data_IF_739783246933
#
_entry.id   IF_739783246933
#
_cell.length_a   1.000
_cell.length_b   1.000
_cell.length_c   1.000
_cell.angle_alpha   90.00
_cell.angle_beta   90.00
_cell.angle_gamma   90.00
#
_symmetry.space_group_name_H-M   'P 1'
#
loop_
_entity.id
_entity.type
_entity.pdbx_description
1 polymer ?
#
# COMPACT_ATOMS: atom_id res chain seq x y z
N UNK A 1 -3.97 -10.10 13.66
CA UNK A 1 -3.64 -9.45 12.25
C UNK A 1 -2.55 -11.06 11.62
N UNK A 2 -3.31 -11.00 10.29
CA UNK A 2 -2.79 -12.05 9.52
C UNK A 2 -1.60 -11.48 9.35
N UNK A 3 -0.66 -12.65 9.04
CA UNK A 3 0.59 -12.63 8.05
C UNK A 3 0.38 -13.02 6.96
N UNK A 4 0.82 -11.94 5.94
CA UNK A 4 0.93 -11.94 4.43
C UNK A 4 2.26 -12.22 4.23
N UNK A 5 2.80 -12.76 2.72
CA UNK A 5 4.14 -12.98 1.75
C UNK A 5 3.60 -12.33 0.82
N UNK A 6 4.60 -11.97 0.39
CA UNK A 6 4.19 -10.43 -0.72
C UNK A 6 5.34 -11.14 -1.69
N UNK A 7 4.83 -11.30 -2.93
CA UNK A 7 6.26 -11.59 -4.23
C UNK A 7 6.34 -10.59 -4.82
N UNK A 8 7.87 -10.53 -5.46
CA UNK A 8 7.82 -9.42 -6.60
C UNK A 8 7.64 -7.98 -6.16
N UNK A 9 8.19 -7.60 -4.79
CA UNK A 9 8.33 -6.53 -3.77
C UNK A 9 9.59 -5.88 -5.16
N UNK A 10 9.34 -4.52 -5.75
CA UNK A 10 10.37 -3.74 -6.20
C UNK A 10 11.60 -3.55 -5.46
N UNK A 11 12.42 -3.83 -6.34
CA UNK A 11 14.01 -3.54 -5.92
C UNK A 11 14.28 -2.29 -5.03
N UNK A 12 15.13 -2.06 -4.27
CA UNK A 12 15.35 -0.75 -4.06
C UNK A 12 16.83 -0.33 -4.10
N UNK A 13 17.13 -0.06 -5.38
CA UNK A 13 18.34 0.45 -6.09
C UNK A 13 18.87 1.96 -5.10
N UNK A 14 20.43 1.89 -4.98
CA UNK A 14 20.87 2.86 -4.38
C UNK A 14 20.31 4.44 -5.28
N UNK A 15 20.19 4.49 -6.29
CA UNK A 15 19.48 4.86 -6.97
C UNK A 15 18.37 5.91 -6.14
N UNK A 16 17.50 4.89 -6.51
CA UNK A 16 16.03 5.13 -5.95
C UNK A 16 16.27 5.60 -4.10
N UNK A 17 17.14 4.61 -3.58
CA UNK A 17 16.75 4.97 -1.89
C UNK A 17 17.10 6.75 -1.52
N UNK A 18 18.52 7.15 -2.75
CA UNK A 18 18.83 8.42 -2.74
C UNK A 18 17.42 9.55 -3.15
N UNK A 19 16.93 9.21 -4.16
CA UNK A 19 15.69 9.80 -4.52
C UNK A 19 14.63 9.87 -3.34
N UNK A 20 14.38 9.03 -2.63
CA UNK A 20 13.28 8.81 -1.68
C UNK A 20 13.17 9.38 -0.32
N UNK A 21 14.78 9.52 -0.37
CA UNK A 21 15.42 9.89 1.23
C UNK A 21 15.16 11.40 0.85
N UNK A 22 15.50 12.26 -0.25
CA UNK A 22 15.09 13.74 -0.06
C UNK A 22 13.72 13.66 -0.16
N UNK A 23 12.72 13.32 -1.03
CA UNK A 23 11.26 13.03 -0.68
C UNK A 23 10.65 13.24 0.74
N UNK A 24 11.50 12.18 1.55
CA UNK A 24 11.19 11.97 2.89
C UNK A 24 11.88 12.97 3.36
N UNK A 25 13.25 13.68 3.51
CA UNK A 25 13.20 14.84 3.92
C UNK A 25 12.56 16.16 4.07
N UNK A 26 12.15 16.35 2.37
CA UNK A 26 11.32 17.48 2.15
C UNK A 26 9.83 17.33 2.73
N UNK A 27 9.29 16.09 2.84
CA UNK A 27 8.57 16.01 3.61
C UNK A 27 7.92 16.48 5.01
N UNK A 28 9.67 15.86 5.86
CA UNK A 28 9.62 16.23 7.00
C UNK A 28 9.90 17.80 7.44
N UNK A 29 10.15 18.44 6.49
CA UNK A 29 10.50 19.92 6.61
C UNK A 29 8.95 20.40 6.25
N UNK A 30 8.22 20.32 5.54
CA UNK A 30 7.42 20.89 4.72
C UNK A 30 5.71 20.92 5.26
N UNK A 31 5.98 19.00 6.62
CA UNK A 31 4.70 19.21 7.45
C UNK A 31 5.15 17.79 7.95
N UNK A 32 6.32 18.77 8.99
CA UNK A 32 6.63 17.87 10.44
C UNK A 32 5.71 17.05 11.35
N UNK A 33 4.68 17.04 11.11
CA UNK A 33 3.41 16.88 12.06
C UNK A 33 2.15 15.75 11.41
N UNK A 34 2.85 15.65 9.99
CA UNK A 34 1.90 14.41 8.84
C UNK A 34 2.04 12.96 9.29
N UNK A 35 1.57 13.02 9.49
CA UNK A 35 0.97 10.97 9.37
C UNK A 35 0.95 10.37 8.74
N UNK A 36 -0.08 10.77 7.67
CA UNK A 36 -0.69 10.43 6.31
C UNK A 36 -0.34 10.94 5.51
N UNK A 37 0.27 10.06 4.25
CA UNK A 37 0.69 10.61 3.15
C UNK A 37 -0.22 10.29 2.07
N UNK A 38 -0.81 10.97 1.08
CA UNK A 38 -1.69 10.41 -0.33
C UNK A 38 -1.22 10.45 -1.05
N UNK A 39 -0.75 9.20 -1.98
CA UNK A 39 0.34 9.42 -2.98
C UNK A 39 -1.05 9.06 -4.46
N UNK A 40 -0.94 10.21 -5.35
CA UNK A 40 -1.54 10.24 -6.33
C UNK A 40 -0.70 10.59 -7.31
N UNK A 41 -1.72 10.13 -8.74
CA UNK A 41 -1.18 9.61 -9.91
C UNK A 41 -2.29 10.72 -11.09
N UNK A 42 -2.48 11.53 -11.87
CA UNK A 42 -3.02 12.17 -13.36
C UNK A 42 -3.37 11.26 -14.11
N UNK A 43 -2.82 10.03 -13.94
CA UNK A 43 -2.95 8.79 -15.33
C UNK A 43 -2.69 7.92 -14.67
N UNK A 44 -3.26 6.50 -15.17
CA UNK A 44 -3.25 5.05 -14.45
C UNK A 44 -1.62 4.74 -14.92
N UNK A 45 -0.99 3.84 -14.08
CA UNK A 45 0.29 3.40 -14.45
C UNK A 45 1.64 4.61 -14.76
N UNK A 46 1.46 5.52 -14.29
CA UNK A 46 2.71 6.12 -13.84
C UNK A 46 3.96 5.78 -12.83
N UNK A 47 3.32 4.35 -12.34
CA UNK A 47 4.68 4.01 -11.15
C UNK A 47 4.03 4.43 -9.85
N UNK A 48 2.37 4.90 -9.62
CA UNK A 48 2.77 4.87 -8.08
C UNK A 48 1.88 4.04 -7.06
N UNK A 49 2.18 2.54 -7.79
CA UNK A 49 1.90 1.44 -6.95
C UNK A 49 3.75 0.90 -6.65
N UNK A 50 4.51 1.09 -7.58
CA UNK A 50 5.99 0.76 -7.50
C UNK A 50 6.53 1.73 -6.40
N UNK A 51 5.87 3.13 -6.70
CA UNK A 51 6.40 4.35 -5.63
C UNK A 51 6.32 3.80 -4.22
N UNK A 52 4.86 3.79 -4.08
CA UNK A 52 4.30 3.02 -2.61
C UNK A 52 5.18 2.28 -2.60
N UNK A 53 5.26 1.26 -2.83
CA UNK A 53 5.94 0.09 -2.66
C UNK A 53 7.68 0.02 -1.57
N UNK A 54 8.24 1.15 -2.77
CA UNK A 54 9.66 1.67 -2.56
C UNK A 54 9.37 2.47 -1.48
N UNK A 55 8.58 3.95 -1.04
CA UNK A 55 8.81 4.05 -0.15
C UNK A 55 8.63 3.56 1.54
N UNK A 56 7.35 2.92 1.40
CA UNK A 56 6.88 1.73 2.59
C UNK A 56 8.16 1.01 2.73
N UNK A 57 9.09 0.05 1.91
CA UNK A 57 9.82 -0.55 2.10
C UNK A 57 11.15 0.66 3.10
N UNK A 58 11.25 1.99 2.45
CA UNK A 58 12.31 2.63 2.48
C UNK A 58 12.26 2.82 4.51
N UNK A 59 11.38 3.07 4.63
CA UNK A 59 10.62 4.07 5.55
C UNK A 59 10.73 2.83 6.65
N UNK A 60 10.65 1.19 6.58
CA UNK A 60 10.45 0.05 7.33
C UNK A 60 12.08 0.34 7.31
N UNK A 61 13.04 -0.01 6.63
CA UNK A 61 14.45 -0.29 6.89
C UNK A 61 14.93 0.87 7.80
N UNK A 62 14.13 2.09 7.98
CA UNK A 62 14.71 3.60 8.50
C UNK A 62 13.79 2.98 10.19
N UNK A 63 13.50 1.98 10.07
CA UNK A 63 13.32 1.28 11.97
C UNK A 63 11.37 2.23 11.74
N UNK A 64 10.86 3.17 11.22
CA UNK A 64 9.80 3.35 11.39
C UNK A 64 8.24 2.19 10.90
N UNK A 65 7.38 2.48 11.85
CA UNK A 65 6.39 1.30 11.60
C UNK A 65 5.33 2.21 10.28
N UNK A 66 4.81 1.72 9.23
CA UNK A 66 4.38 1.76 8.48
C UNK A 66 3.19 0.61 8.02
N UNK A 67 2.13 1.79 7.79
CA UNK A 67 0.96 0.92 7.15
C UNK A 67 0.64 1.29 6.11
N UNK A 68 0.77 0.47 4.72
CA UNK A 68 0.31 0.60 3.20
C UNK A 68 -1.01 0.51 3.03
N UNK A 69 -2.16 1.13 2.76
CA UNK A 69 -3.26 1.14 2.21
C UNK A 69 -3.40 0.99 0.82
N UNK A 70 -3.87 0.37 0.26
CA UNK A 70 -4.15 0.66 -1.37
C UNK A 70 -5.88 0.76 -1.35
N UNK A 71 -6.22 2.15 -1.78
CA UNK A 71 -7.42 2.44 -2.12
C UNK A 71 -7.46 2.27 -3.42
N UNK A 72 -6.76 2.05 -4.27
CA UNK A 72 -7.10 2.03 -5.82
C UNK A 72 -8.25 0.56 -5.98
N UNK A 73 -9.83 0.77 -5.85
CA UNK A 73 -9.98 -0.17 -5.79
C UNK A 73 -10.79 -0.51 -7.11
N UNK A 74 -10.24 0.09 -8.23
CA UNK A 74 -10.91 -0.40 -9.37
C UNK A 74 -9.42 -1.33 -10.42
N UNK A 75 -8.43 -1.13 -9.54
CA UNK A 75 -7.56 -1.53 -10.19
C UNK A 75 -6.61 -2.78 -9.18
N UNK A 76 -6.55 -2.49 -8.12
CA UNK A 76 -5.61 -3.69 -7.07
C UNK A 76 -4.46 -3.51 -7.15
N UNK A 77 -3.56 -2.48 -7.83
CA UNK A 77 -2.33 -2.15 -7.92
C UNK A 77 -1.17 -3.41 -6.99
N UNK A 78 -1.55 -3.13 -5.81
CA UNK A 78 -0.55 -3.74 -5.18
C UNK A 78 -0.59 -5.40 -5.53
N UNK A 79 -1.90 -6.05 -4.77
CA UNK A 79 -2.40 -6.99 -5.23
C UNK A 79 -1.70 -7.81 -6.65
N UNK A 80 -1.61 -7.05 -7.56
CA UNK A 80 -1.47 -7.63 -9.00
C UNK A 80 0.12 -7.62 -8.93
N UNK A 81 0.49 -6.25 -8.38
CA UNK A 81 2.37 -6.59 -8.25
C UNK A 81 2.44 -7.61 -7.59
N UNK A 82 2.11 -7.53 -6.30
CA UNK A 82 2.54 -8.69 -5.01
C UNK A 82 2.32 -10.02 -5.41
N UNK A 83 1.76 -10.71 -6.50
CA UNK A 83 0.89 -11.76 -6.77
C UNK A 83 -0.12 -12.21 -5.28
N UNK A 84 -0.67 -11.11 -5.28
CA UNK A 84 -2.16 -11.45 -4.18
C UNK A 84 -3.38 -11.55 -5.41
N UNK A 85 -3.20 -12.91 -6.05
CA UNK A 85 -4.34 -13.05 -7.33
C UNK A 85 -4.69 -14.43 -7.42
N UNK A 86 -5.76 -14.56 -7.88
CA UNK A 86 -6.23 -16.22 -8.04
C UNK A 86 -5.89 -16.79 -6.76
N UNK A 87 -4.83 -17.69 -6.61
CA UNK A 87 -5.34 -18.73 -5.34
C UNK A 87 -4.85 -17.88 -4.18
N UNK A 88 -3.70 -17.03 -4.46
CA UNK A 88 -3.31 -15.94 -3.32
C UNK A 88 -4.21 -15.12 -3.04
N UNK A 89 -5.04 -14.79 -3.66
CA UNK A 89 -6.09 -13.82 -3.52
C UNK A 89 -6.60 -13.58 -1.44
N UNK A 90 -7.05 -12.46 -1.40
CA UNK A 90 -6.84 -12.47 0.11
C UNK A 90 -8.12 -11.66 0.41
N UNK A 91 -8.75 -11.27 1.47
CA UNK A 91 -9.68 -10.04 1.58
C UNK A 91 -9.12 -9.02 2.16
N UNK A 92 -9.45 -7.91 1.52
CA UNK A 92 -8.87 -6.36 1.75
C UNK A 92 -9.69 -4.95 1.83
N UNK A 93 -9.30 -3.94 1.32
CA UNK A 93 -10.30 -2.93 1.26
C UNK A 93 -11.94 -3.08 1.57
N UNK A 94 -12.54 -3.52 -0.46
CA UNK A 94 -13.31 -3.18 -0.72
C UNK A 94 -14.07 -4.37 -0.25
N UNK A 95 -13.68 -5.57 0.58
CA UNK A 95 -14.68 -6.58 1.40
C UNK A 95 -14.76 -6.00 2.86
N UNK A 96 -14.04 -5.39 3.30
CA UNK A 96 -14.22 -4.61 4.77
C UNK A 96 -15.32 -3.36 4.33
N UNK A 97 -15.04 -2.24 3.09
CA UNK A 97 -15.95 -1.50 2.74
C UNK A 97 -17.49 -1.60 2.82
N UNK A 98 -17.62 -3.18 1.77
CA UNK A 98 -18.75 -3.55 1.94
C UNK A 98 -19.64 -4.11 2.68
N UNK A 99 -18.81 -4.08 4.39
CA UNK A 99 -19.26 -4.98 5.41
C UNK A 99 -19.15 -5.92 5.42
N UNK A 100 -18.52 -7.08 4.43
CA UNK A 100 -18.74 -8.51 4.28
C UNK A 100 -17.48 -9.19 5.84
N UNK A 101 -16.28 -8.51 6.13
CA UNK A 101 -15.51 -8.46 6.82
C UNK A 101 -15.03 -7.68 7.62
N UNK A 102 -14.65 -7.71 9.32
CA UNK A 102 -13.82 -6.73 10.37
C UNK A 102 -12.99 -6.09 9.70
N UNK A 103 -12.25 -5.17 10.28
CA UNK A 103 -10.93 -4.34 10.12
C UNK A 103 -9.91 -5.69 9.86
N UNK A 104 -10.48 -6.25 11.11
CA UNK A 104 -8.99 -7.27 11.87
C UNK A 104 -8.52 -8.21 10.56
N UNK A 105 -9.68 -8.54 9.82
CA UNK A 105 -9.33 -9.34 8.66
C UNK A 105 -8.52 -8.95 7.58
N UNK A 106 -8.32 -7.74 7.33
CA UNK A 106 -8.21 -7.05 6.00
C UNK A 106 -6.94 -6.48 6.13
N UNK A 107 -6.68 -6.65 7.55
CA UNK A 107 -5.11 -5.70 8.02
C UNK A 107 -4.21 -6.78 8.27
N UNK A 108 -2.86 -7.24 7.57
CA UNK A 108 -2.02 -8.14 7.14
C UNK A 108 -0.37 -7.05 7.90
N UNK A 109 0.27 -8.47 8.62
CA UNK A 109 1.70 -7.90 8.81
C UNK A 109 2.08 -8.62 7.57
N UNK A 110 3.37 -8.07 7.34
CA UNK A 110 4.16 -8.43 5.92
C UNK A 110 5.16 -8.87 6.99
N UNK A 111 6.10 -10.04 6.00
CA UNK A 111 8.15 -10.40 6.02
C UNK A 111 8.29 -9.16 6.29
N UNK A 112 8.28 -7.97 5.60
CA UNK A 112 9.00 -6.61 6.07
C UNK A 112 8.70 -6.30 7.48
N UNK A 113 9.90 -6.25 8.72
CA UNK A 113 9.31 -6.19 9.77
C UNK A 113 9.40 -4.50 10.15
N UNK A 114 8.36 -4.16 10.79
CA UNK A 114 7.66 -3.12 10.96
C UNK A 114 6.28 -2.42 9.89
N UNK A 115 5.75 -3.58 8.96
CA UNK A 115 5.46 -2.87 8.05
C UNK A 115 4.09 -3.75 8.52
N UNK A 116 2.94 -2.73 8.28
CA UNK A 116 1.88 -3.56 7.91
C UNK A 116 0.99 -2.87 6.05
N UNK A 117 0.01 -4.01 5.95
CA UNK A 117 -0.53 -3.59 4.73
C UNK A 117 -2.54 -3.91 5.10
N UNK A 118 -2.84 -3.20 4.00
CA UNK A 118 -4.34 -2.78 3.45
C UNK A 118 -4.29 -3.40 2.06
N UNK A 119 -4.80 -4.33 1.56
CA UNK A 119 -5.11 -4.37 -0.05
C UNK A 119 -5.73 -4.25 -0.20
N UNK A 120 -6.07 -3.83 -1.62
CA UNK A 120 -7.69 -3.35 -2.23
C UNK A 120 -8.78 -4.26 -2.45
N UNK A 121 -8.27 -5.41 -2.54
CA UNK A 121 -8.37 -7.09 -2.94
C UNK A 121 -10.08 -6.69 -3.74
N UNK A 122 -9.70 -8.13 -4.95
CA UNK A 122 -11.42 -7.38 -5.83
C UNK A 122 -10.95 -6.33 -6.53
N UNK A 123 -11.90 -6.19 -7.28
CA UNK A 123 -11.82 -4.93 -8.57
C UNK A 123 -13.24 -4.57 -8.03
N UNK A 124 -13.70 -3.03 -8.72
CA UNK A 124 -14.62 -2.42 -8.76
C UNK A 124 -15.05 -1.52 -9.60
N UNK A 125 -16.17 -1.53 -10.43
CA UNK A 125 -16.43 -1.02 -11.50
C UNK A 125 -16.71 0.43 -10.50
N UNK A 126 -17.41 0.25 -9.24
CA UNK A 126 -18.32 1.66 -8.36
C UNK A 126 -17.75 1.87 -7.08
N UNK A 127 -15.91 2.16 -7.06
CA UNK A 127 -15.37 2.47 -5.72
C UNK A 127 -16.01 3.53 -4.81
N UNK A 128 -16.98 4.40 -5.15
CA UNK A 128 -17.02 5.51 -4.84
C UNK A 128 -18.58 5.08 -4.05
N UNK A 129 -19.27 4.00 -4.96
CA UNK A 129 -20.38 3.04 -3.55
C UNK A 129 -20.05 2.72 -2.45
N UNK A 130 -18.77 2.21 -2.69
CA UNK A 130 -17.89 1.65 -1.61
C UNK A 130 -17.43 2.17 -0.62
N UNK A 131 -16.76 3.66 -0.77
CA UNK A 131 -16.73 4.73 0.03
C UNK A 131 -17.49 5.21 0.19
N UNK A 132 -18.70 5.87 0.48
CA UNK A 132 -19.60 5.97 0.62
C UNK A 132 -20.24 5.89 2.31
N UNK A 133 -19.61 4.47 2.54
CA UNK A 133 -20.44 3.93 3.88
C UNK A 133 -19.68 4.53 5.36
#
# INVERSE_FOLDING_TARGET
>A
MKELALNHLPELAPRTVESLNLLRLRLEQTAPDAKIILLTSTTPQEGKTTLALQFWQLLAGLGQRCLLVDGDLRHSGICRQCGLTGEHKVPGLAHYLSGSVPLEEVLYHTEIRGTCLVPASGTTSRPALLLEH
#
